data_IF_850546091318
#
_entry.id   IF_850546091318
#
_cell.length_a   1.000
_cell.length_b   1.000
_cell.length_c   1.000
_cell.angle_alpha   90.00
_cell.angle_beta   90.00
_cell.angle_gamma   90.00
#
_symmetry.space_group_name_H-M   'P 1'
#
loop_
_entity.id
_entity.type
_entity.pdbx_description
1 polymer ?
#
# COMPACT_ATOMS: atom_id res chain seq x y z
N UNK A 1 -1.53 -14.58 23.88
CA UNK A 1 -2.55 -14.47 22.69
C UNK A 1 -1.39 -13.67 21.38
N UNK A 2 -1.84 -15.12 20.58
CA UNK A 2 -1.50 -14.50 19.10
C UNK A 2 -2.34 -13.42 18.72
N UNK A 3 -1.53 -12.57 17.70
CA UNK A 3 -1.85 -11.32 16.81
C UNK A 3 -1.55 -9.85 17.48
N UNK A 4 -1.65 -10.18 19.02
CA UNK A 4 -1.24 -8.92 19.46
C UNK A 4 0.52 -7.95 18.96
N UNK A 5 1.26 -9.09 18.34
CA UNK A 5 2.74 -8.41 18.55
C UNK A 5 2.66 -7.69 17.01
N UNK A 6 1.68 -8.55 15.59
CA UNK A 6 1.63 -7.95 14.97
C UNK A 6 0.91 -6.71 14.73
N UNK A 7 0.12 -6.50 15.62
CA UNK A 7 -1.39 -5.21 15.42
C UNK A 7 -0.31 -4.38 15.91
N UNK A 8 0.65 -4.23 16.75
CA UNK A 8 1.68 -3.32 17.45
C UNK A 8 2.72 -3.16 16.30
N UNK A 9 3.38 -4.13 15.55
CA UNK A 9 4.43 -3.72 14.49
C UNK A 9 3.58 -2.98 13.40
N UNK A 10 2.85 -2.93 13.24
CA UNK A 10 1.32 -2.27 11.91
C UNK A 10 1.40 -1.19 12.30
N UNK A 11 0.92 -1.15 13.79
CA UNK A 11 1.15 0.55 14.15
C UNK A 11 2.16 1.22 13.76
N UNK A 12 3.45 0.67 14.37
CA UNK A 12 4.78 1.33 14.44
C UNK A 12 4.87 1.83 12.91
N UNK A 13 4.27 0.78 12.04
CA UNK A 13 4.62 0.70 10.30
C UNK A 13 4.46 2.37 9.99
N UNK A 14 2.89 2.23 10.68
CA UNK A 14 2.03 3.22 9.84
C UNK A 14 2.43 4.34 10.38
N UNK A 15 2.66 4.88 11.78
CA UNK A 15 3.23 5.99 12.42
C UNK A 15 4.95 6.15 11.55
N UNK A 16 5.49 5.38 11.33
CA UNK A 16 6.57 5.80 10.31
C UNK A 16 6.48 6.33 8.90
N UNK A 17 5.12 5.48 7.99
CA UNK A 17 4.88 6.34 6.91
C UNK A 17 4.45 7.52 7.29
N UNK A 18 3.89 7.69 7.96
CA UNK A 18 3.06 9.27 8.48
C UNK A 18 4.18 10.04 8.63
N UNK A 19 5.33 9.90 9.37
CA UNK A 19 6.58 10.86 9.86
C UNK A 19 7.01 10.85 8.24
N UNK A 20 7.46 10.08 7.65
CA UNK A 20 8.88 10.11 6.40
C UNK A 20 7.60 10.94 5.88
N UNK A 21 6.13 11.09 5.26
CA UNK A 21 5.38 11.93 4.58
C UNK A 21 5.07 13.34 4.78
N UNK A 22 5.16 13.33 6.49
CA UNK A 22 5.62 14.46 6.91
C UNK A 22 6.38 15.40 6.86
N UNK A 23 7.79 14.70 7.15
CA UNK A 23 8.89 15.22 6.86
C UNK A 23 8.93 15.84 5.54
N UNK A 24 8.49 14.97 4.30
CA UNK A 24 8.44 14.82 2.97
C UNK A 24 7.92 16.65 2.57
N UNK A 25 6.89 16.55 3.22
CA UNK A 25 6.09 17.93 2.65
C UNK A 25 7.02 18.86 3.83
N UNK A 26 7.11 18.74 4.29
CA UNK A 26 8.29 20.14 4.81
C UNK A 26 9.14 20.28 4.60
N UNK A 27 9.68 19.67 3.83
CA UNK A 27 10.73 19.70 2.60
C UNK A 27 10.59 20.12 1.59
N UNK A 28 9.34 20.27 0.85
CA UNK A 28 8.70 20.07 -0.84
C UNK A 28 8.90 21.64 -1.12
N UNK A 29 8.92 22.50 -0.16
CA UNK A 29 9.04 23.79 -0.45
C UNK A 29 7.35 24.54 -1.24
N UNK A 30 7.57 23.86 -2.73
CA UNK A 30 6.50 24.43 -3.60
C UNK A 30 5.35 22.59 -4.01
N UNK A 31 4.22 23.00 -4.06
CA UNK A 31 2.96 21.53 -4.15
C UNK A 31 2.52 21.53 -5.61
N UNK A 32 3.52 21.32 -6.50
CA UNK A 32 2.39 20.80 -7.64
C UNK A 32 1.25 19.62 -7.91
N UNK A 33 0.79 20.00 -9.04
CA UNK A 33 -0.17 18.89 -8.93
C UNK A 33 -0.07 17.10 -9.20
N UNK A 34 1.14 17.14 -10.02
CA UNK A 34 1.47 15.66 -9.79
C UNK A 34 2.34 15.62 -8.62
N UNK A 35 2.88 15.89 -6.89
CA UNK A 35 2.68 15.87 -5.90
C UNK A 35 1.91 15.86 -5.31
N UNK A 36 0.70 16.91 -5.24
CA UNK A 36 -0.68 16.39 -4.74
C UNK A 36 -1.23 14.88 -4.96
N UNK A 37 -1.45 14.36 -5.77
CA UNK A 37 -1.89 12.99 -6.63
C UNK A 37 -1.09 11.80 -5.74
N UNK A 38 0.71 12.35 -5.79
CA UNK A 38 1.19 11.14 -5.31
C UNK A 38 1.01 11.06 -3.38
N UNK A 39 0.71 12.24 -3.17
CA UNK A 39 0.69 11.85 -1.90
C UNK A 39 -0.74 11.88 -1.73
N UNK A 40 -1.86 12.03 -1.93
CA UNK A 40 -3.07 11.58 -2.20
C UNK A 40 -3.24 9.94 -2.14
N UNK A 41 -2.32 9.11 -2.93
CA UNK A 41 -2.22 7.84 -3.28
C UNK A 41 -1.85 7.44 -1.77
N UNK A 42 -0.38 7.79 -1.11
CA UNK A 42 0.05 7.37 0.26
C UNK A 42 -0.83 7.30 1.05
N UNK A 43 -1.35 8.81 1.15
CA UNK A 43 -2.62 8.96 1.71
C UNK A 43 -3.75 7.52 2.01
N UNK A 44 -4.01 7.20 1.22
CA UNK A 44 -5.37 6.13 0.66
C UNK A 44 -4.72 4.84 1.05
N UNK A 45 -3.46 4.69 1.14
CA UNK A 45 -3.09 3.43 1.32
C UNK A 45 -3.25 3.38 2.64
N UNK A 46 -2.40 4.28 3.49
CA UNK A 46 -2.21 4.77 4.72
C UNK A 46 -3.37 3.95 5.42
N UNK A 47 -4.50 5.20 5.34
CA UNK A 47 -5.90 5.04 5.33
C UNK A 47 -6.60 3.66 5.73
N UNK A 48 -6.16 3.04 4.22
CA UNK A 48 -6.49 1.18 4.46
C UNK A 48 -5.84 0.38 5.48
N UNK A 49 -4.35 0.87 5.25
CA UNK A 49 -3.49 -0.20 6.43
C UNK A 49 -4.22 -0.08 7.67
N UNK A 50 -4.72 1.18 8.04
CA UNK A 50 -5.22 1.82 9.42
C UNK A 50 -6.65 0.62 9.66
N UNK A 51 -7.28 1.45 8.77
CA UNK A 51 -8.48 -0.25 8.59
C UNK A 51 -8.64 -0.95 8.79
N UNK A 52 -7.88 -1.86 8.36
CA UNK A 52 -7.00 -3.75 8.67
C UNK A 52 -6.74 -3.74 10.00
N UNK A 53 -6.27 -2.75 10.42
CA UNK A 53 -5.11 -2.68 11.88
C UNK A 53 -6.90 -2.52 12.81
N UNK A 54 -7.20 -1.94 12.71
CA UNK A 54 -8.88 -1.69 13.25
C UNK A 54 -9.52 -2.68 13.63
N UNK A 55 -9.86 -3.28 12.42
CA UNK A 55 -10.90 -4.62 12.30
C UNK A 55 -10.28 -5.22 13.11
N UNK A 56 -8.46 -5.90 13.23
CA UNK A 56 -7.76 -6.36 13.46
C UNK A 56 -8.36 -6.42 15.28
N UNK A 57 -8.01 -5.58 15.29
CA UNK A 57 -8.16 -4.70 16.58
C UNK A 57 -9.39 -5.07 17.60
N UNK A 58 -10.35 -4.42 16.35
CA UNK A 58 -11.75 -5.01 17.07
C UNK A 58 -12.12 -6.76 17.38
N UNK A 59 -11.58 -6.98 16.28
CA UNK A 59 -11.73 -9.07 16.53
C UNK A 59 -11.11 -9.23 17.97
N UNK A 60 -9.81 -8.43 17.68
CA UNK A 60 -9.36 -9.63 19.09
C UNK A 60 -9.93 -8.73 20.60
N UNK A 61 -10.18 -7.76 20.30
CA UNK A 61 -11.32 -7.17 21.62
C UNK A 61 -12.38 -8.11 22.16
N UNK A 62 -12.84 -8.66 21.01
CA UNK A 62 -14.17 -9.79 21.05
C UNK A 62 -13.54 -11.25 21.71
N UNK A 63 -12.53 -11.20 21.79
CA UNK A 63 -11.75 -12.80 21.65
C UNK A 63 -11.92 -13.15 20.25
N UNK A 64 -12.54 -13.03 19.30
CA UNK A 64 -12.25 -13.69 17.86
C UNK A 64 -10.76 -13.84 17.68
N UNK A 65 -10.53 -14.61 16.79
CA UNK A 65 -9.54 -14.56 16.19
C UNK A 65 -8.88 -13.58 15.13
N UNK A 66 -7.51 -13.16 15.40
CA UNK A 66 -7.24 -12.08 14.62
C UNK A 66 -7.31 -12.03 13.58
N UNK A 67 -7.01 -13.10 12.14
CA UNK A 67 -7.01 -13.40 11.13
C UNK A 67 -8.17 -14.72 11.34
N UNK A 68 -9.33 -14.50 10.09
CA UNK A 68 -10.20 -15.26 10.07
C UNK A 68 -9.79 -16.36 8.41
N UNK A 69 -10.21 -17.83 8.40
CA UNK A 69 -9.24 -18.53 7.21
C UNK A 69 -9.47 -17.58 5.97
N UNK A 70 -11.19 -16.45 5.92
CA UNK A 70 -11.25 -16.39 4.18
C UNK A 70 -10.29 -15.20 4.40
N UNK A 71 -9.82 -14.30 5.77
CA UNK A 71 -9.46 -13.03 5.46
C UNK A 71 -7.61 -13.76 5.11
N UNK A 72 -7.21 -14.79 5.54
CA UNK A 72 -5.99 -15.38 4.71
C UNK A 72 -6.41 -15.23 3.64
N UNK A 73 -6.89 -15.81 2.96
CA UNK A 73 -7.30 -16.71 1.78
C UNK A 73 -7.14 -14.83 0.76
N UNK A 74 -8.09 -14.01 1.42
CA UNK A 74 -7.84 -12.58 0.66
C UNK A 74 -6.70 -12.09 0.86
N UNK A 75 -6.15 -12.12 1.34
CA UNK A 75 -4.65 -11.00 1.53
C UNK A 75 -3.75 -11.85 0.38
N UNK A 76 -3.75 -13.36 0.48
CA UNK A 76 -2.92 -14.27 -0.19
C UNK A 76 -2.97 -13.65 -1.76
N UNK A 77 -4.19 -13.47 -1.90
CA UNK A 77 -4.87 -13.69 -3.13
C UNK A 77 -4.50 -12.37 -3.74
N UNK A 78 -5.27 -10.85 -2.99
CA UNK A 78 -4.98 -9.87 -3.16
C UNK A 78 -3.16 -9.42 -3.08
N UNK A 79 -2.27 -10.00 -2.73
CA UNK A 79 -0.83 -10.33 -2.43
C UNK A 79 -0.31 -10.55 -3.51
N UNK A 80 -1.01 -11.55 -4.40
CA UNK A 80 -0.33 -11.99 -5.74
C UNK A 80 -0.86 -11.22 -6.33
N UNK A 81 -1.96 -10.59 -7.03
CA UNK A 81 -2.10 -9.72 -7.95
C UNK A 81 -1.15 -8.27 -7.35
N UNK A 82 -1.12 -8.13 -6.57
CA UNK A 82 0.17 -6.76 -6.40
C UNK A 82 1.46 -7.11 -6.61
N UNK A 83 2.00 -8.50 -6.39
CA UNK A 83 2.94 -8.90 -6.76
C UNK A 83 3.54 -8.63 -8.00
N UNK A 84 1.99 -9.30 -8.91
CA UNK A 84 2.37 -9.37 -10.42
C UNK A 84 2.12 -8.06 -10.78
N UNK A 85 1.40 -6.86 -10.46
CA UNK A 85 1.36 -5.58 -10.68
C UNK A 85 3.13 -4.72 -10.49
N UNK A 86 3.77 -5.68 -9.72
CA UNK A 86 5.03 -4.98 -9.05
C UNK A 86 5.95 -5.25 -9.77
N UNK A 87 5.75 -6.77 -10.17
CA UNK A 87 6.96 -7.15 -11.23
C UNK A 87 6.52 -6.30 -12.47
N UNK A 88 5.72 -6.04 -13.13
CA UNK A 88 5.15 -5.62 -14.46
C UNK A 88 5.35 -4.27 -14.15
N UNK A 89 5.04 -3.42 -13.07
CA UNK A 89 5.55 -2.36 -13.11
C UNK A 89 7.04 -1.83 -12.94
N UNK A 90 7.66 -2.57 -12.52
CA UNK A 90 9.21 -2.48 -12.72
C UNK A 90 9.96 -2.19 -13.97
N UNK A 91 9.32 -3.56 -14.81
CA UNK A 91 9.65 -3.57 -16.16
C UNK A 91 9.21 -2.72 -17.45
N UNK A 92 7.77 -2.28 -16.99
CA UNK A 92 6.93 -1.26 -18.52
C UNK A 92 7.23 0.12 -17.80
N UNK A 93 7.40 0.57 -16.31
CA UNK A 93 7.88 1.68 -16.04
C UNK A 93 9.16 2.33 -17.02
N UNK A 94 10.16 1.98 -16.66
CA UNK A 94 11.28 2.44 -17.43
C UNK A 94 11.16 2.35 -19.32
N UNK A 95 10.63 1.33 -19.72
CA UNK A 95 10.52 1.20 -20.72
C UNK A 95 9.11 2.14 -21.42
N UNK A 96 8.35 2.84 -21.32
CA UNK A 96 7.24 3.26 -21.28
C UNK A 96 8.00 5.25 -21.33
N UNK A 97 8.65 4.88 -20.39
CA UNK A 97 8.98 6.80 -19.96
C UNK A 97 10.22 6.83 -20.99
N UNK A 98 10.86 5.81 -21.59
CA UNK A 98 12.04 6.05 -22.25
C UNK A 98 11.40 6.20 -23.90
N UNK A 99 10.34 5.46 -23.93
CA UNK A 99 9.02 5.48 -25.26
C UNK A 99 8.71 7.17 -25.48
N UNK A 100 7.92 7.08 -24.24
CA UNK A 100 6.85 8.35 -24.51
C UNK A 100 7.81 9.80 -24.27
N UNK A 101 8.95 9.96 -23.43
CA UNK A 101 9.40 10.96 -22.95
C UNK A 101 10.96 11.21 -23.47
N UNK A 102 11.46 10.21 -23.66
CA UNK A 102 12.68 10.29 -24.28
C UNK A 102 13.87 10.36 -23.71
N UNK A 103 13.72 10.18 -22.02
CA UNK A 103 14.40 10.29 -20.58
C UNK A 103 14.34 8.85 -19.87
N UNK A 104 15.44 8.52 -19.30
CA UNK A 104 15.82 7.77 -18.90
C UNK A 104 15.21 8.16 -17.35
N UNK A 105 14.46 7.19 -16.78
CA UNK A 105 13.96 7.17 -15.37
C UNK A 105 14.53 7.01 -14.40
N UNK A 106 14.95 7.55 -13.35
CA UNK A 106 15.66 7.21 -12.16
C UNK A 106 15.47 5.69 -11.00
N UNK A 107 16.28 5.21 -11.35
CA UNK A 107 16.40 3.90 -10.15
C UNK A 107 15.24 4.18 -8.92
N UNK A 108 15.43 5.32 -8.48
CA UNK A 108 14.52 5.62 -7.22
C UNK A 108 12.91 5.79 -7.36
N UNK A 109 12.42 6.29 -8.75
CA UNK A 109 11.67 6.33 -9.24
C UNK A 109 10.74 5.52 -9.81
N UNK A 110 11.67 4.26 -10.06
CA UNK A 110 11.07 3.04 -10.50
C UNK A 110 10.60 2.61 -9.57
N UNK A 111 11.47 2.41 -8.45
CA UNK A 111 11.06 2.03 -6.94
C UNK A 111 9.45 2.55 -6.50
N UNK A 112 9.83 3.67 -6.39
CA UNK A 112 8.59 4.54 -6.06
C UNK A 112 6.82 3.92 -6.75
N UNK A 113 7.31 4.05 -8.42
CA UNK A 113 6.24 3.64 -9.11
C UNK A 113 5.72 2.25 -8.72
N UNK A 114 6.94 1.65 -8.19
CA UNK A 114 6.23 -0.12 -8.15
C UNK A 114 5.65 -0.41 -7.27
N UNK A 115 6.19 0.50 -6.03
CA UNK A 115 5.63 0.10 -4.61
C UNK A 115 3.66 0.98 -4.65
N UNK A 116 3.96 2.38 -5.30
CA UNK A 116 2.46 2.77 -5.59
C UNK A 116 1.38 2.00 -6.08
N UNK A 117 2.08 1.39 -7.24
CA UNK A 117 1.33 -0.05 -8.31
C UNK A 117 0.83 -0.56 -7.56
N UNK A 118 1.89 -1.61 -6.81
CA UNK A 118 1.63 -3.16 -6.49
C UNK A 118 0.60 -2.51 -5.29
N UNK A 119 0.52 -1.48 -3.95
CA UNK A 119 0.18 -1.26 -3.21
C UNK A 119 -1.69 -0.64 -3.87
N UNK A 120 -1.48 -0.27 -4.40
CA UNK A 120 -2.84 0.33 -5.19
C UNK A 120 -4.15 -0.88 -5.44
N UNK A 121 -3.27 -1.83 -6.14
CA UNK A 121 -3.94 -3.24 -7.03
C UNK A 121 -3.78 -3.62 -5.53
N UNK A 122 -2.95 -4.02 -4.93
CA UNK A 122 -3.61 -4.81 -3.37
C UNK A 122 -4.94 -3.91 -2.67
N UNK A 123 -4.93 -3.06 -2.81
CA UNK A 123 -6.14 -2.14 -2.23
C UNK A 123 -7.37 -2.62 -3.09
N UNK A 124 -7.17 -2.39 -4.35
CA UNK A 124 -8.92 -2.60 -5.25
C UNK A 124 -8.71 -4.00 -5.26
N UNK A 125 -7.84 -4.92 -5.17
CA UNK A 125 -8.01 -6.35 -5.25
C UNK A 125 -8.45 -7.15 -3.63
N UNK A 126 -8.11 -6.54 -2.90
CA UNK A 126 -8.30 -6.65 -1.24
C UNK A 126 -10.15 -6.59 -1.34
N UNK A 127 -10.47 -5.00 -1.38
CA UNK A 127 -11.47 -4.72 -1.62
C UNK A 127 -13.20 -5.22 -2.50
N UNK A 128 -12.35 -5.79 -3.71
CA UNK A 128 -13.45 -6.48 -4.59
C UNK A 128 -13.60 -8.26 -3.99
N UNK A 129 -12.13 -8.51 -3.59
CA UNK A 129 -12.16 -10.02 -2.86
C UNK A 129 -13.09 -9.93 -1.64
N UNK A 130 -12.86 -8.88 -1.02
CA UNK A 130 -13.82 -8.65 0.38
C UNK A 130 -15.23 -8.45 0.32
N UNK A 131 -15.83 -7.76 -0.58
CA UNK A 131 -17.54 -7.42 -0.96
C UNK A 131 -17.69 -8.69 -1.34
N UNK A 132 -16.91 -9.19 -2.49
CA UNK A 132 -17.55 -10.35 -3.77
C UNK A 132 -18.24 -11.95 -2.30
N UNK A 133 -17.24 -11.70 -0.90
CA UNK A 133 -18.12 -13.16 -0.18
C UNK A 133 -17.08 -14.27 -0.31
N UNK A 134 -16.53 -14.34 -1.52
CA UNK A 134 -15.16 -15.61 -1.47
C UNK A 134 -14.48 -16.12 0.04
#
# INVERSE_FOLDING_TARGET
>A
MKGKKEIVVGILIAVMILLTLFLYLMQTGDINADKILLVGIILILVIFAMYILWDRIKNVRKGLPAKDERLITINYKAGYYAFIAAIWSALFAPLLFDIFSKNELKGSDVTAIVILISGFVFVISYLYLHWKGN
#
